data_IF_652900547985
#
_entry.id   IF_652900547985
#
_cell.length_a   1.000
_cell.length_b   1.000
_cell.length_c   1.000
_cell.angle_alpha   90.00
_cell.angle_beta   90.00
_cell.angle_gamma   90.00
#
_symmetry.space_group_name_H-M   'P 1'
#
loop_
_entity.id
_entity.type
_entity.pdbx_description
1 polymer ?
#
# COMPACT_ATOMS: atom_id res chain seq x y z
N UNK A 1 3.71 -12.78 18.16
CA UNK A 1 2.35 -11.69 17.54
C UNK A 1 2.98 -11.37 16.19
N UNK A 2 2.38 -11.70 15.16
CA UNK A 2 2.04 -11.04 13.65
C UNK A 2 1.01 -10.13 13.96
N UNK A 3 1.44 -9.04 12.83
CA UNK A 3 1.09 -7.86 12.47
C UNK A 3 0.87 -7.85 10.95
N UNK A 4 -0.61 -7.99 10.60
CA UNK A 4 -0.71 -7.01 9.25
C UNK A 4 -1.14 -5.55 8.86
N UNK A 5 -0.32 -5.17 7.99
CA UNK A 5 -0.27 -3.74 7.48
C UNK A 5 -1.19 -3.68 6.35
N UNK A 6 -2.11 -2.27 6.50
CA UNK A 6 -3.01 -2.04 5.23
C UNK A 6 -3.18 -0.72 5.06
N UNK A 7 -2.24 -0.27 3.85
CA UNK A 7 -2.68 1.51 3.93
C UNK A 7 -3.16 1.43 2.49
N UNK A 8 -3.88 2.22 2.53
CA UNK A 8 -5.06 3.08 1.44
C UNK A 8 -4.63 4.13 0.75
N UNK A 9 -3.64 4.22 -0.26
CA UNK A 9 -3.15 5.11 -0.91
C UNK A 9 -4.18 6.24 -1.78
N UNK A 10 -4.38 7.23 -1.58
CA UNK A 10 -5.06 8.37 -2.94
C UNK A 10 -3.97 9.17 -3.02
N UNK A 11 -3.70 9.16 -4.23
CA UNK A 11 -2.65 10.37 -5.26
C UNK A 11 -1.73 11.22 -3.88
N UNK A 12 -0.94 9.64 -2.65
CA UNK A 12 0.44 10.58 -2.04
C UNK A 12 0.83 9.86 -2.40
N UNK A 13 1.70 9.51 -3.45
CA UNK A 13 2.41 8.52 -3.38
C UNK A 13 3.89 8.76 -3.12
N UNK A 14 4.32 10.10 -3.71
CA UNK A 14 5.86 10.07 -2.06
C UNK A 14 5.51 9.93 -0.85
N UNK A 15 4.46 9.75 -0.22
CA UNK A 15 4.42 9.37 1.09
C UNK A 15 4.26 8.10 1.23
N UNK A 16 3.73 6.82 0.43
CA UNK A 16 3.66 6.41 0.33
C UNK A 16 4.93 5.14 0.30
N UNK A 17 5.98 5.78 -0.51
CA UNK A 17 7.23 5.25 -0.79
C UNK A 17 7.98 5.50 0.35
N UNK A 18 7.82 6.60 1.20
CA UNK A 18 8.49 7.02 2.39
C UNK A 18 8.29 5.96 3.45
N UNK A 19 6.75 5.67 3.44
CA UNK A 19 6.40 4.90 4.30
C UNK A 19 6.87 3.42 4.00
N UNK A 20 6.14 2.96 3.48
CA UNK A 20 7.29 1.25 2.22
C UNK A 20 8.74 1.23 2.75
N UNK A 21 9.11 2.49 3.06
CA UNK A 21 10.84 2.14 2.94
C UNK A 21 11.24 2.31 4.32
N UNK A 22 9.97 3.18 5.37
CA UNK A 22 10.71 3.08 7.19
C UNK A 22 9.75 1.81 7.15
N UNK A 23 8.65 1.49 6.74
CA UNK A 23 8.48 -0.19 7.06
C UNK A 23 9.41 -1.35 6.99
N UNK A 24 9.92 -1.08 6.19
CA UNK A 24 11.22 -1.95 5.43
C UNK A 24 12.28 -2.45 6.39
N UNK A 25 12.74 -1.55 6.92
CA UNK A 25 14.04 -1.40 8.38
C UNK A 25 13.41 -1.54 9.50
N UNK A 26 11.84 -1.86 9.87
CA UNK A 26 11.63 -1.66 11.05
C UNK A 26 12.24 -2.94 11.52
N UNK A 27 11.98 -3.22 13.06
CA UNK A 27 12.96 -4.47 13.91
C UNK A 27 12.06 -5.40 14.10
N UNK A 28 10.46 -5.27 14.12
CA UNK A 28 9.60 -6.24 13.96
C UNK A 28 9.04 -6.06 12.98
N UNK A 29 9.26 -6.71 11.67
CA UNK A 29 8.60 -7.13 10.78
C UNK A 29 7.25 -7.79 10.55
N UNK A 30 6.59 -6.85 9.92
CA UNK A 30 5.18 -6.99 9.12
C UNK A 30 5.07 -8.65 8.48
N UNK A 31 4.02 -9.54 8.73
CA UNK A 31 3.94 -10.98 8.39
C UNK A 31 3.19 -10.92 6.86
N UNK A 32 2.47 -9.10 7.10
CA UNK A 32 1.97 -8.83 5.19
C UNK A 32 1.61 -7.33 5.57
N UNK A 33 2.29 -6.12 4.62
CA UNK A 33 1.64 -5.42 3.76
C UNK A 33 1.08 -5.17 2.75
N UNK A 34 -0.03 -4.50 2.91
CA UNK A 34 -0.90 -4.37 0.92
C UNK A 34 -1.07 -2.95 1.42
N UNK A 35 -0.92 -2.33 0.00
CA UNK A 35 -1.21 -1.03 -0.20
C UNK A 35 -2.60 -1.15 -0.76
N UNK A 36 -3.77 -0.78 -0.68
CA UNK A 36 -4.87 -0.26 -1.88
C UNK A 36 -4.55 0.68 -2.30
N UNK A 37 -4.37 0.92 -3.74
CA UNK A 37 -4.75 2.14 -4.43
C UNK A 37 -5.98 2.54 -4.66
N UNK A 38 -6.30 3.59 -3.92
CA UNK A 38 -8.04 3.75 -4.18
C UNK A 38 -7.79 4.92 -4.91
N UNK A 39 -7.07 4.84 -6.01
CA UNK A 39 -6.82 5.71 -7.53
C UNK A 39 -7.93 5.09 -8.53
N UNK A 40 -8.46 6.33 -9.26
CA UNK A 40 -9.29 5.39 -10.35
C UNK A 40 -8.17 5.36 -11.80
N UNK A 41 -6.92 6.29 -11.77
CA UNK A 41 -6.30 5.66 -12.73
C UNK A 41 -4.76 4.51 -12.44
N UNK A 42 -4.70 4.31 -13.22
CA UNK A 42 -3.61 2.96 -12.96
C UNK A 42 -2.05 2.81 -13.55
N UNK A 43 -2.03 4.42 -13.33
CA UNK A 43 -0.29 4.94 -13.44
C UNK A 43 0.86 4.66 -11.99
N UNK A 44 0.50 4.59 -11.51
CA UNK A 44 1.83 4.36 -9.95
C UNK A 44 1.88 3.28 -9.67
N UNK A 45 0.95 2.12 -9.62
CA UNK A 45 1.56 0.89 -8.96
C UNK A 45 2.74 -0.03 -9.46
N UNK A 46 2.81 0.22 -10.79
CA UNK A 46 3.97 -0.76 -11.52
C UNK A 46 5.61 -0.29 -10.72
N UNK A 47 5.81 1.13 -10.62
CA UNK A 47 7.06 1.42 -10.36
C UNK A 47 7.38 1.11 -9.03
N UNK A 48 6.12 0.44 -7.92
CA UNK A 48 6.22 0.39 -6.78
C UNK A 48 6.40 -1.42 -6.55
N UNK A 49 5.63 -2.12 -6.99
CA UNK A 49 5.79 -3.40 -7.44
C UNK A 49 7.09 -3.79 -6.96
N UNK A 50 8.25 -2.80 -8.08
CA UNK A 50 9.58 -3.50 -8.46
C UNK A 50 10.44 -2.74 -7.50
N UNK A 51 10.26 -1.86 -6.37
CA UNK A 51 10.78 -1.62 -5.38
C UNK A 51 10.38 -2.20 -4.17
N UNK A 52 9.13 -2.57 -3.89
CA UNK A 52 9.02 -3.17 -2.92
C UNK A 52 8.09 -4.90 -3.27
N UNK A 53 8.97 -5.53 -4.50
CA UNK A 53 8.00 -7.21 -4.21
C UNK A 53 7.69 -7.76 -3.41
N UNK A 54 7.79 -7.68 -2.25
CA UNK A 54 7.03 -8.36 -1.03
C UNK A 54 5.72 -7.75 -0.90
N UNK A 55 5.56 -6.34 -0.79
CA UNK A 55 4.00 -5.99 -0.93
C UNK A 55 2.79 -6.19 -1.77
N UNK A 56 1.87 -6.75 -1.20
CA UNK A 56 0.70 -6.78 -2.33
C UNK A 56 0.16 -5.97 -2.47
N UNK A 57 -0.24 -5.16 -3.49
CA UNK A 57 -0.84 -4.25 -4.40
C UNK A 57 -2.07 -4.49 -4.61
N UNK A 58 -3.43 -4.16 -4.28
CA UNK A 58 -4.83 -4.04 -4.81
C UNK A 58 -5.20 -2.78 -5.51
N UNK A 59 -5.97 -2.82 -6.75
CA UNK A 59 -6.28 -1.49 -6.63
C UNK A 59 -8.14 -1.55 -6.68
N UNK A 60 -8.65 -0.59 -6.28
CA UNK A 60 -9.82 -0.33 -5.97
C UNK A 60 -10.57 0.26 -7.59
N UNK A 61 -10.00 0.73 -8.12
CA UNK A 61 -10.45 1.16 -9.55
C UNK A 61 -11.31 2.28 -9.33
N UNK A 62 -11.81 3.12 -8.58
CA UNK A 62 -12.13 4.34 -8.25
C UNK A 62 -11.97 4.44 -6.47
N UNK A 63 -12.32 6.03 -6.50
CA UNK A 63 -12.09 6.71 -4.63
C UNK A 63 -13.56 5.73 -4.11
N UNK A 64 -13.49 4.91 -3.38
CA UNK A 64 -14.53 4.16 -2.72
C UNK A 64 -14.70 4.80 -1.28
N UNK A 65 -13.09 5.99 -1.18
CA UNK A 65 -13.64 6.15 0.65
C UNK A 65 -12.51 5.17 1.52
N UNK A 66 -12.33 5.88 2.57
CA UNK A 66 -11.23 5.10 3.52
C UNK A 66 -11.43 4.02 4.10
N UNK A 67 -13.12 3.95 4.61
CA UNK A 67 -13.45 2.62 5.55
C UNK A 67 -14.22 1.23 4.15
N UNK A 68 -14.22 1.55 3.38
CA UNK A 68 -14.22 0.50 2.17
C UNK A 68 -13.39 0.13 1.53
N UNK A 69 -11.91 0.87 1.17
CA UNK A 69 -10.80 0.43 0.76
C UNK A 69 -9.85 -0.15 1.79
N UNK A 70 -10.67 -0.40 3.32
CA UNK A 70 -9.71 -1.04 4.45
C UNK A 70 -10.22 -2.28 4.18
N UNK A 71 -11.45 -2.42 4.20
CA UNK A 71 -12.14 -3.78 4.25
C UNK A 71 -12.13 -4.45 2.49
N UNK A 72 -11.40 -4.11 2.05
CA UNK A 72 -10.84 -4.83 0.48
C UNK A 72 -10.86 -5.95 0.60
#
# INVERSE_FOLDING_TARGET
MSVAIIIVNYQSDELLLKCLAALSIQTLTPQTVIVVDNHKERKAVTKFKQLFPKVIFVTAGKNIGFAAAVNM
#
